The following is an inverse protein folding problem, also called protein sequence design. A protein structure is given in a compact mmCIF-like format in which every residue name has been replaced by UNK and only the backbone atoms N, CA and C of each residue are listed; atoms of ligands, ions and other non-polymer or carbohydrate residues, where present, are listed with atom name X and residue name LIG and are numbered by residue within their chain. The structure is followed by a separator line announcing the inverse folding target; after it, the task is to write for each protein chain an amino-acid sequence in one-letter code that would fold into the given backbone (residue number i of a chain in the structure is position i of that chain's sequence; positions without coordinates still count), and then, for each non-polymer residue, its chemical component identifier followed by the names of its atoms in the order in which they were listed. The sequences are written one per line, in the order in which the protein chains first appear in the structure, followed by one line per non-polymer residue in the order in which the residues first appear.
data_IF_053465120101
#
_entry.id   IF_053465120101
#
_cell.length_a   1.000
_cell.length_b   1.000
_cell.length_c   1.000
_cell.angle_alpha   90.00
_cell.angle_beta   90.00
_cell.angle_gamma   90.00
#
_symmetry.space_group_name_H-M   'P 1'
#
loop_
_entity.id
_entity.type
_entity.pdbx_description
1 polymer ?
#
# COMPACT_ATOMS: atom_id res chain seq x y z
N UNK A 1 -20.49 -4.75 -3.92
CA UNK A 1 -21.22 -3.38 -4.67
C UNK A 1 -22.03 -2.78 -2.99
N UNK A 2 -22.76 -1.59 -3.01
CA UNK A 2 -22.74 -0.50 -1.98
C UNK A 2 -24.17 -1.13 -1.73
N UNK A 3 -24.57 -1.47 -0.03
CA UNK A 3 -26.01 -1.97 0.24
C UNK A 3 -26.75 -0.86 -0.17
N UNK A 4 -27.73 -0.98 -0.47
CA UNK A 4 -29.04 0.21 -0.64
C UNK A 4 -28.40 0.81 -2.20
N UNK A 5 -27.68 0.68 -3.08
CA UNK A 5 -27.48 1.52 -3.99
C UNK A 5 -27.21 0.26 -5.58
N UNK A 6 -28.25 0.82 -6.95
CA UNK A 6 -27.87 0.00 -7.91
C UNK A 6 -26.49 1.06 -8.79
N UNK A 7 -26.23 0.16 -9.39
CA UNK A 7 -24.50 0.41 -10.05
C UNK A 7 -25.15 0.43 -11.50
N UNK A 8 -24.83 1.02 -12.37
CA UNK A 8 -24.66 0.87 -13.84
C UNK A 8 -23.37 1.55 -14.64
N UNK A 9 -22.94 0.62 -15.04
CA UNK A 9 -21.62 0.84 -15.85
C UNK A 9 -21.51 1.51 -17.14
N UNK A 10 -21.22 2.58 -17.85
CA UNK A 10 -20.71 2.88 -19.47
C UNK A 10 -20.07 2.53 -19.65
N UNK A 11 -19.52 1.72 -20.61
CA UNK A 11 -18.50 1.95 -21.74
C UNK A 11 -18.26 2.29 -22.85
N UNK A 12 -17.27 2.84 -23.23
CA UNK A 12 -16.77 3.52 -24.57
C UNK A 12 -15.70 3.22 -25.26
N UNK A 13 -15.81 3.34 -26.21
CA UNK A 13 -14.91 2.92 -27.11
C UNK A 13 -13.23 3.87 -26.76
N UNK A 14 -12.42 2.88 -26.86
CA UNK A 14 -10.81 3.75 -26.77
C UNK A 14 -10.41 4.42 -27.99
N UNK A 15 -9.70 5.14 -28.32
CA UNK A 15 -9.55 5.49 -29.27
C UNK A 15 -7.75 5.65 -29.65
N UNK A 16 -7.62 4.39 -28.31
CA UNK A 16 -6.05 3.98 -28.96
C UNK A 16 -6.53 2.51 -28.24
N UNK A 17 -6.47 1.93 -28.45
CA UNK A 17 -6.74 0.52 -28.19
C UNK A 17 -5.68 0.26 -27.24
N UNK A 18 -5.64 -1.07 -25.47
CA UNK A 18 -4.55 -1.21 -24.85
C UNK A 18 -4.21 -2.77 -24.33
N UNK A 19 -3.16 -2.85 -24.47
CA UNK A 19 -2.09 -4.13 -24.84
C UNK A 19 -2.54 -4.21 -22.72
N UNK A 20 -3.39 -5.33 -22.69
CA UNK A 20 -2.90 -6.11 -20.93
C UNK A 20 -2.84 -7.69 -20.94
N UNK A 21 -1.65 -7.75 -20.62
CA UNK A 21 -1.38 -9.57 -20.75
C UNK A 21 -1.69 -10.07 -22.05
N UNK A 22 -0.94 -9.23 -23.45
CA UNK A 22 -1.34 -9.63 -24.34
C UNK A 22 -2.64 -10.15 -24.83
N UNK A 23 -3.77 -9.52 -24.24
CA UNK A 23 -5.03 -8.83 -24.94
C UNK A 23 -5.31 -7.24 -25.26
N UNK A 24 -5.67 -7.67 -26.43
CA UNK A 24 -6.15 -6.23 -26.93
C UNK A 24 -7.84 -5.66 -26.31
N UNK A 25 -7.38 -4.35 -25.19
CA UNK A 25 -8.77 -4.00 -25.35
C UNK A 25 -9.09 -2.75 -25.59
N UNK A 26 -10.39 -2.72 -26.16
CA UNK A 26 -10.67 -1.85 -27.13
C UNK A 26 -12.19 -0.78 -26.61
N UNK A 27 -12.21 -1.06 -25.25
CA UNK A 27 -13.53 -0.82 -24.44
C UNK A 27 -12.91 -0.74 -23.18
N UNK A 28 -13.59 0.47 -22.72
CA UNK A 28 -12.98 1.24 -21.26
C UNK A 28 -14.23 1.56 -20.57
N UNK A 29 -14.26 1.08 -19.07
CA UNK A 29 -15.53 2.41 -18.22
C UNK A 29 -14.88 3.63 -18.66
N UNK A 30 -16.26 4.68 -18.82
CA UNK A 30 -16.48 5.86 -18.99
C UNK A 30 -17.07 6.07 -18.16
N UNK A 31 -17.59 5.51 -17.36
CA UNK A 31 -18.77 6.22 -16.28
C UNK A 31 -19.32 5.15 -15.17
N UNK A 32 -19.53 5.13 -13.81
CA UNK A 32 -19.93 4.51 -12.91
C UNK A 32 -21.09 5.59 -12.56
N UNK A 33 -22.38 4.79 -12.34
CA UNK A 33 -23.30 6.00 -11.76
C UNK A 33 -24.13 4.82 -10.71
N UNK A 34 -23.74 5.13 -9.23
CA UNK A 34 -24.67 4.57 -8.51
C UNK A 34 -26.00 5.21 -8.29
N UNK A 35 -27.06 4.64 -7.72
CA UNK A 35 -28.00 5.31 -7.46
C UNK A 35 -28.87 4.82 -6.36
N UNK A 36 -29.02 5.29 -5.43
CA UNK A 36 -29.83 4.90 -4.38
C UNK A 36 -31.56 3.89 -4.46
N UNK A 37 -31.28 2.81 -3.76
CA UNK A 37 -32.59 1.68 -4.25
C UNK A 37 -33.50 2.33 -3.19
N UNK A 38 -33.24 2.51 -1.89
CA UNK A 38 -33.91 3.12 -0.78
C UNK A 38 -32.75 3.48 -0.03
N UNK A 39 -33.54 4.88 0.19
CA UNK A 39 -32.98 5.50 1.32
C UNK A 39 -31.88 6.30 0.76
N UNK A 40 -31.11 7.41 1.79
CA UNK A 40 -30.04 8.67 0.96
C UNK A 40 -29.23 9.16 1.94
N UNK A 41 -28.06 9.61 1.17
CA UNK A 41 -27.17 9.93 2.37
C UNK A 41 -27.73 11.36 3.11
N UNK A 42 -27.93 10.78 4.68
CA UNK A 42 -28.42 11.71 5.05
C UNK A 42 -27.65 13.23 5.56
N UNK A 43 -28.05 14.44 5.81
CA UNK A 43 -27.37 15.81 5.94
C UNK A 43 -26.06 15.50 7.32
N UNK A 44 -25.16 15.56 7.09
CA UNK A 44 -23.88 15.31 8.00
C UNK A 44 -23.17 14.34 7.80
N UNK A 45 -23.90 13.25 6.94
CA UNK A 45 -22.99 11.85 6.87
C UNK A 45 -22.31 11.71 5.60
N UNK A 46 -21.37 10.74 5.13
CA UNK A 46 -20.95 10.39 3.95
C UNK A 46 -21.23 9.15 3.59
N UNK A 47 -20.43 8.71 2.03
CA UNK A 47 -20.78 7.31 1.61
C UNK A 47 -19.45 7.30 1.17
N UNK A 48 -18.93 5.87 0.73
CA UNK A 48 -17.78 5.89 0.13
C UNK A 48 -18.13 4.76 -0.90
N UNK A 49 -17.77 5.23 -2.18
CA UNK A 49 -18.32 4.73 -3.75
C UNK A 49 -17.04 3.91 -3.96
N UNK A 50 -16.36 2.74 -3.65
CA UNK A 50 -15.32 1.61 -3.74
C UNK A 50 -15.46 1.99 -5.34
N UNK A 51 -14.12 2.20 -6.41
CA UNK A 51 -14.11 1.54 -7.37
C UNK A 51 -12.55 0.60 -7.19
N UNK A 52 -12.46 0.27 -7.81
CA UNK A 52 -10.94 -1.03 -8.39
C UNK A 52 -11.10 -0.62 -9.77
N UNK A 53 -10.06 0.26 -9.85
CA UNK A 53 -9.08 0.22 -11.49
C UNK A 53 -8.26 -0.64 -11.82
N UNK A 54 -8.44 -0.92 -12.97
CA UNK A 54 -7.34 -1.72 -14.00
C UNK A 54 -6.12 -0.90 -13.92
N UNK A 55 -4.86 -1.67 -15.06
CA UNK A 55 -3.94 -1.13 -15.03
C UNK A 55 -4.14 0.39 -15.32
N UNK A 56 -3.23 1.88 -14.64
CA UNK A 56 -3.13 3.34 -14.83
C UNK A 56 -2.17 3.16 -15.81
N UNK A 57 -2.70 4.50 -16.72
CA UNK A 57 -1.65 5.04 -17.39
C UNK A 57 -0.61 5.23 -17.36
N UNK A 58 0.79 5.37 -17.73
CA UNK A 58 2.25 5.03 -17.75
C UNK A 58 2.27 6.21 -18.44
N UNK A 59 1.82 7.01 -19.05
CA UNK A 59 1.83 8.78 -19.97
C UNK A 59 1.11 9.52 -19.19
N UNK A 60 0.73 9.71 -17.97
CA UNK A 60 0.25 10.14 -17.59
C UNK A 60 0.53 10.69 -16.01
N UNK A 61 0.62 11.95 -15.11
CA UNK A 61 0.99 12.40 -13.88
C UNK A 61 -0.16 12.40 -13.18
N UNK A 62 -1.33 11.95 -13.16
CA UNK A 62 -2.61 12.29 -12.53
C UNK A 62 -3.88 11.50 -13.15
N UNK A 63 -4.90 10.99 -12.29
CA UNK A 63 -6.06 10.62 -12.92
C UNK A 63 -6.86 11.82 -12.13
N UNK A 64 -8.06 12.39 -13.49
CA UNK A 64 -9.30 13.34 -12.66
C UNK A 64 -10.46 12.86 -13.20
N UNK A 65 -11.00 12.93 -11.52
CA UNK A 65 -12.26 12.12 -11.41
C UNK A 65 -13.56 12.80 -11.25
N UNK A 66 -13.73 13.14 -12.35
CA UNK A 66 -15.50 14.26 -12.61
C UNK A 66 -16.47 13.43 -11.81
N UNK A 67 -17.15 14.41 -10.68
CA UNK A 67 -18.28 13.52 -10.26
C UNK A 67 -19.20 14.88 -10.60
N UNK A 68 -20.83 14.16 -10.25
CA UNK A 68 -22.16 14.88 -10.42
C UNK A 68 -22.78 14.12 -9.13
N UNK A 69 -22.75 14.92 -8.41
CA UNK A 69 -23.75 14.48 -7.49
C UNK A 69 -25.53 15.02 -7.42
N UNK A 70 -26.44 14.23 -7.33
CA UNK A 70 -27.69 14.57 -7.18
C UNK A 70 -28.55 14.59 -5.83
N UNK A 71 -29.05 15.54 -5.55
CA UNK A 71 -29.74 15.70 -4.10
C UNK A 71 -31.63 15.12 -4.39
N UNK A 72 -31.86 14.44 -3.31
CA UNK A 72 -33.28 14.59 -3.43
C UNK A 72 -33.80 16.00 -3.48
N UNK A 73 -33.90 16.74 -3.27
CA UNK A 73 -34.34 18.27 -3.77
C UNK A 73 -33.95 18.37 -5.58
N UNK A 74 -33.38 17.48 -6.11
CA UNK A 74 -33.15 18.01 -7.42
C UNK A 74 -31.79 18.53 -7.75
N UNK A 75 -31.49 19.22 -6.63
CA UNK A 75 -29.73 19.89 -6.74
C UNK A 75 -28.69 19.22 -7.24
N UNK A 76 -27.91 19.69 -8.47
CA UNK A 76 -26.98 19.00 -8.49
C UNK A 76 -25.77 19.43 -8.29
N UNK A 77 -25.23 19.27 -7.52
CA UNK A 77 -23.49 19.54 -7.59
C UNK A 77 -22.51 18.94 -8.26
N UNK A 78 -21.69 19.57 -9.17
CA UNK A 78 -20.75 19.27 -10.17
C UNK A 78 -19.23 19.31 -9.93
N UNK A 79 -18.85 18.71 -8.66
CA UNK A 79 -17.66 17.84 -8.92
C UNK A 79 -16.50 18.00 -9.66
N UNK A 80 -16.29 18.63 -10.60
CA UNK A 80 -15.97 18.54 -12.01
C UNK A 80 -14.33 19.69 -12.60
N UNK A 81 -14.40 20.79 -11.35
CA UNK A 81 -13.21 21.77 -11.68
C UNK A 81 -11.61 21.30 -11.36
N UNK A 82 -11.05 21.40 -12.31
CA UNK A 82 -9.63 20.81 -12.05
C UNK A 82 -8.59 21.85 -11.29
N UNK A 83 -8.46 21.19 -9.92
CA UNK A 83 -7.18 21.55 -9.46
C UNK A 83 -6.28 22.28 -9.76
N UNK A 84 -5.40 23.59 -9.84
CA UNK A 84 -4.37 23.70 -10.51
C UNK A 84 -3.04 24.29 -9.73
N UNK A 85 -2.69 24.07 -9.50
CA UNK A 85 -0.84 23.75 -8.88
C UNK A 85 -1.15 25.57 -8.42
N UNK A 86 -1.12 25.82 -7.17
CA UNK A 86 -0.57 27.29 -7.03
C UNK A 86 -2.06 28.71 -7.56
N UNK A 87 -2.96 27.91 -7.96
CA UNK A 87 -4.28 28.81 -8.61
C UNK A 87 -5.07 28.71 -7.21
N UNK A 88 -6.32 29.45 -7.32
CA UNK A 88 -6.93 29.51 -6.62
C UNK A 88 -7.92 28.19 -6.00
N UNK A 89 -8.06 27.81 -5.04
CA UNK A 89 -9.11 26.46 -4.73
C UNK A 89 -10.51 26.83 -5.20
N UNK A 90 -10.65 25.63 -5.95
CA UNK A 90 -12.16 26.08 -6.78
C UNK A 90 -13.50 25.23 -5.85
N UNK A 91 -14.37 25.82 -6.21
CA UNK A 91 -15.56 25.70 -4.72
C UNK A 91 -16.21 24.04 -4.93
N UNK A 92 -15.74 23.60 -6.55
CA UNK A 92 -15.84 22.21 -6.38
C UNK A 92 -15.48 21.65 -7.24
N UNK A 93 -13.98 20.78 -6.17
CA UNK A 93 -12.86 20.41 -7.12
C UNK A 93 -12.96 19.32 -7.25
N UNK A 94 -12.42 18.29 -8.73
CA UNK A 94 -12.82 17.60 -9.34
C UNK A 94 -11.55 16.31 -8.28
N UNK A 95 -12.42 15.05 -7.62
CA UNK A 95 -11.05 14.19 -7.11
C UNK A 95 -10.05 14.36 -8.29
N UNK A 96 -8.69 14.12 -7.69
CA UNK A 96 -7.46 14.03 -8.48
C UNK A 96 -6.43 12.61 -7.83
N UNK A 97 -6.53 11.74 -8.42
CA UNK A 97 -5.45 10.79 -8.19
C UNK A 97 -3.84 11.05 -8.49
N UNK A 98 -2.75 11.40 -8.01
CA UNK A 98 -1.48 11.52 -8.68
C UNK A 98 -1.11 10.48 -8.75
N UNK A 99 -0.40 10.28 -10.30
CA UNK A 99 0.43 8.84 -10.22
C UNK A 99 1.44 9.09 -10.49
N UNK A 100 2.42 7.69 -9.72
CA UNK A 100 4.04 7.84 -9.58
C UNK A 100 4.23 7.11 -10.46
N UNK A 101 5.26 7.50 -10.85
CA UNK A 101 6.65 6.69 -11.79
C UNK A 101 6.17 5.07 -11.38
N UNK A 102 5.68 4.37 -12.30
CA UNK A 102 6.15 2.53 -12.31
C UNK A 102 7.56 2.32 -11.68
N UNK A 103 7.49 1.61 -10.15
CA UNK A 103 8.37 0.58 -10.10
C UNK A 103 9.13 0.01 -10.99
N UNK A 104 10.34 0.35 -11.35
CA UNK A 104 10.88 -1.43 -12.11
C UNK A 104 11.18 -2.41 -10.90
N UNK A 105 10.04 -3.47 -10.67
CA UNK A 105 9.85 -4.92 -10.54
C UNK A 105 8.90 -5.44 -10.08
N UNK A 106 8.15 -6.57 -11.15
CA UNK A 106 7.54 -7.43 -10.77
C UNK A 106 6.15 -7.40 -10.57
N UNK A 107 5.31 -6.95 -11.53
CA UNK A 107 3.79 -7.46 -11.61
C UNK A 107 3.60 -8.71 -12.18
N UNK A 108 4.20 -9.98 -12.02
CA UNK A 108 3.96 -10.92 -12.67
C UNK A 108 3.81 -12.49 -11.38
N UNK A 109 2.66 -12.28 -11.38
CA UNK A 109 2.40 -13.39 -10.42
C UNK A 109 2.41 -14.70 -11.10
N UNK A 110 3.41 -15.54 -11.10
CA UNK A 110 3.98 -16.54 -11.36
C UNK A 110 4.34 -17.40 -9.49
N UNK A 111 3.27 -17.96 -8.81
CA UNK A 111 3.26 -19.15 -7.89
C UNK A 111 3.99 -20.23 -8.93
N UNK A 112 5.09 -21.14 -8.19
CA UNK A 112 5.44 -22.00 -8.56
C UNK A 112 7.11 -22.20 -9.10
N UNK A 113 8.25 -22.14 -8.50
CA UNK A 113 8.67 -23.03 -9.03
C UNK A 113 9.58 -23.57 -7.74
N UNK A 114 9.49 -24.99 -6.95
CA UNK A 114 10.02 -25.87 -6.36
C UNK A 114 11.29 -25.64 -5.61
N UNK A 115 11.03 -26.09 -4.23
CA UNK A 115 12.05 -26.54 -3.16
C UNK A 115 13.04 -27.28 -3.86
N UNK A 116 13.93 -27.37 -3.61
CA UNK A 116 15.55 -28.21 -3.29
C UNK A 116 16.69 -27.54 -2.78
N UNK A 117 17.06 -28.47 -1.70
CA UNK A 117 17.79 -28.88 -1.06
C UNK A 117 18.83 -27.20 -0.52
N UNK A 118 18.83 -27.66 0.85
CA UNK A 118 19.80 -28.41 1.45
C UNK A 118 19.86 -28.61 2.49
N UNK A 119 20.55 -30.24 2.91
CA UNK A 119 20.20 -30.84 4.01
C UNK A 119 21.56 -30.33 5.24
N UNK A 120 21.26 -30.34 6.62
CA UNK A 120 21.99 -30.77 7.76
C UNK A 120 21.18 -31.22 8.72
N UNK A 121 21.72 -32.68 8.36
CA UNK A 121 20.84 -33.51 9.72
C UNK A 121 22.38 -34.01 10.50
N UNK A 122 21.88 -33.95 12.09
CA UNK A 122 22.86 -34.85 13.15
C UNK A 122 23.14 -33.57 14.28
N UNK A 123 22.63 -33.26 15.50
CA UNK A 123 22.26 -34.76 16.09
C UNK A 123 22.39 -34.26 17.77
N UNK A 124 20.63 -34.91 17.93
CA UNK A 124 20.67 -35.10 19.46
C UNK A 124 21.46 -34.33 20.89
N UNK A 125 21.54 -33.75 21.82
CA UNK A 125 22.02 -34.56 23.08
C UNK A 125 21.16 -32.84 23.52
N UNK A 126 19.73 -33.94 24.71
CA UNK A 126 19.31 -33.16 25.99
C UNK A 126 19.85 -32.27 26.96
N UNK A 127 19.05 -31.10 27.09
CA UNK A 127 18.93 -31.06 28.80
C UNK A 127 18.49 -29.48 29.07
N UNK A 128 17.15 -30.05 29.81
CA UNK A 128 16.51 -29.33 30.68
C UNK A 128 16.18 -27.62 30.68
N UNK A 129 14.98 -27.02 30.87
CA UNK A 129 14.02 -26.13 31.43
C UNK A 129 13.58 -24.59 31.59
N UNK A 130 12.66 -24.30 31.52
CA UNK A 130 12.49 -23.35 32.23
C UNK A 130 11.88 -22.03 31.54
N UNK A 131 10.49 -21.39 31.25
CA UNK A 131 10.21 -20.37 31.37
C UNK A 131 10.78 -18.79 31.12
N UNK A 132 9.92 -17.92 30.45
CA UNK A 132 9.27 -16.92 30.20
C UNK A 132 9.67 -15.76 29.71
N UNK A 133 8.33 -15.18 28.63
CA UNK A 133 7.99 -14.06 28.49
C UNK A 133 8.75 -13.24 27.12
N UNK A 134 8.06 -13.26 26.04
CA UNK A 134 7.57 -12.24 25.11
C UNK A 134 8.21 -11.57 23.96
N UNK A 135 7.13 -11.32 23.02
CA UNK A 135 7.47 -10.69 21.59
C UNK A 135 8.16 -11.42 20.41
N UNK A 136 7.24 -11.48 19.35
CA UNK A 136 7.57 -11.92 18.25
C UNK A 136 6.16 -11.49 17.23
N UNK A 137 6.32 -10.17 16.81
CA UNK A 137 7.71 -10.09 15.72
C UNK A 137 7.32 -9.03 14.65
N UNK A 138 8.28 -7.61 15.09
CA UNK A 138 8.07 -6.58 13.89
C UNK A 138 9.03 -6.66 12.73
N UNK A 139 8.66 -7.60 11.57
CA UNK A 139 9.62 -8.10 10.20
C UNK A 139 10.35 -6.41 9.37
N UNK A 140 10.60 -5.69 9.90
CA UNK A 140 10.93 -4.19 9.27
C UNK A 140 12.66 -3.66 9.92
N UNK A 141 13.04 -4.68 10.68
CA UNK A 141 14.11 -3.77 11.15
C UNK A 141 15.39 -4.73 11.22
N UNK A 142 15.69 -5.52 10.47
CA UNK A 142 16.79 -6.57 10.54
C UNK A 142 17.70 -6.27 10.17
N UNK A 143 18.28 -5.45 9.01
CA UNK A 143 19.84 -4.58 9.01
C UNK A 143 20.37 -3.68 9.81
N UNK A 144 19.48 -2.95 10.18
CA UNK A 144 19.71 -2.03 11.09
C UNK A 144 20.14 -2.75 12.28
N UNK A 145 18.61 -3.54 13.29
CA UNK A 145 19.14 -4.30 14.46
C UNK A 145 20.69 -5.12 14.44
N UNK A 146 20.82 -6.14 13.29
CA UNK A 146 21.91 -6.33 13.15
C UNK A 146 23.14 -5.54 13.23
N UNK A 147 23.13 -4.64 12.46
CA UNK A 147 24.01 -3.74 12.55
C UNK A 147 24.70 -2.99 14.00
N UNK A 148 23.84 -2.66 14.55
CA UNK A 148 23.67 -1.69 16.01
C UNK A 148 24.24 -3.25 17.15
N UNK A 149 23.55 -4.24 16.82
CA UNK A 149 24.17 -5.27 17.72
C UNK A 149 25.51 -5.92 17.55
N UNK A 150 25.91 -6.00 16.11
CA UNK A 150 27.51 -5.87 15.67
C UNK A 150 28.46 -5.13 16.74
N UNK A 151 27.79 -3.74 16.31
CA UNK A 151 28.79 -2.21 17.36
C UNK A 151 28.52 -2.94 18.63
N UNK A 152 27.37 -2.99 19.25
CA UNK A 152 27.45 -3.39 20.72
C UNK A 152 28.01 -4.32 21.13
N UNK A 153 28.00 -5.28 20.79
CA UNK A 153 28.92 -6.30 21.06
C UNK A 153 30.90 -6.05 21.27
N UNK A 154 30.99 -5.29 20.20
CA UNK A 154 32.83 -4.98 19.58
C UNK A 154 32.60 -3.99 21.26
N UNK A 155 32.04 -3.03 21.28
CA UNK A 155 32.29 -2.15 22.43
C UNK A 155 32.05 -2.72 23.73
N UNK A 156 31.06 -3.88 24.08
CA UNK A 156 31.10 -4.96 25.05
C UNK A 156 32.38 -5.33 25.35
N UNK A 157 32.67 -6.09 24.38
CA UNK A 157 34.52 -6.83 24.65
C UNK A 157 35.61 -5.77 25.09
N UNK A 158 35.59 -4.35 24.18
CA UNK A 158 36.64 -3.48 24.26
C UNK A 158 36.36 -3.03 26.03
N UNK A 159 35.29 -2.88 26.48
CA UNK A 159 35.00 -2.31 27.85
C UNK A 159 35.30 -3.53 28.73
N UNK A 160 35.05 -4.46 28.65
CA UNK A 160 35.47 -5.43 29.72
C UNK A 160 36.62 -5.77 29.73
N UNK A 161 37.47 -5.94 28.64
CA UNK A 161 39.35 -5.69 28.51
C UNK A 161 39.87 -4.42 28.88
N UNK A 162 39.26 -3.69 29.04
CA UNK A 162 39.89 -2.67 29.46
C UNK A 162 39.63 -1.92 31.16
N UNK A 163 38.09 -2.67 31.29
CA UNK A 163 37.52 -2.75 33.01
C UNK A 163 38.79 -3.56 33.92
N UNK A 164 38.90 -5.10 33.50
CA UNK A 164 39.81 -5.85 33.70
C UNK A 164 41.69 -5.74 34.04
N UNK A 165 41.84 -4.55 32.99
CA UNK A 165 43.28 -4.38 32.74
C UNK A 165 43.38 -3.20 33.43
N UNK A 166 42.39 -1.86 33.86
CA UNK A 166 42.40 -1.17 34.65
C UNK A 166 42.06 -1.04 36.22
N UNK A 167 41.25 -2.50 36.51
CA UNK A 167 41.09 -2.96 38.27
C UNK A 167 42.62 -3.04 38.12
N UNK A 168 43.64 -3.75 37.52
CA UNK A 168 44.82 -4.63 37.83
C UNK A 168 46.02 -3.98 38.50
N UNK A 169 45.36 -2.31 38.27
CA UNK A 169 46.50 -1.72 38.40
C UNK A 169 46.13 -0.81 39.70
N UNK A 170 45.42 -0.96 40.34
CA UNK A 170 44.52 -0.70 41.90
C UNK A 170 44.45 -1.54 43.25
N UNK A 171 45.63 -3.11 43.13
CA UNK A 171 46.02 -3.53 44.13
C UNK A 171 47.62 -3.72 44.02
N UNK A 172 48.13 -3.58 44.71
CA UNK A 172 49.16 -3.58 45.36
C UNK A 172 50.08 -4.82 44.58
#
# INVERSE_FOLDING_TARGET
AVPGWKIDITKSKLDKPLEVHGKKITEAVSKVTWTADEGEIAPGYFQQFPVSVGALPEDADQLVFKAIQTYDNKEVVRWIEEPTAGGEEPDSPAPVLKLTAAAEDHHGGAADDDKKADDHKSADTDASSKESSTVASSSSSDTTARTLGIIGIVIGIGGIAFGVLAGRRRSA
#
